data_IF_897392191184
#
_entry.id   IF_897392191184
#
_cell.length_a   1.000
_cell.length_b   1.000
_cell.length_c   1.000
_cell.angle_alpha   90.00
_cell.angle_beta   90.00
_cell.angle_gamma   90.00
#
_symmetry.space_group_name_H-M   'P 1'
#
loop_
_entity.id
_entity.type
_entity.pdbx_description
1 polymer ?
#
# COMPACT_ATOMS: atom_id res chain seq x y z
N UNK A 1 1.79 -1.46 10.75
CA UNK A 1 2.93 -0.52 9.69
C UNK A 1 2.51 -1.79 8.73
N UNK A 2 2.64 -1.57 7.03
CA UNK A 2 2.37 -2.53 6.01
C UNK A 2 3.80 -2.62 5.71
N UNK A 3 4.81 -3.58 5.58
CA UNK A 3 5.43 -3.64 4.55
C UNK A 3 5.06 -3.56 2.91
N UNK A 4 6.47 -3.16 2.33
CA UNK A 4 6.18 -3.14 0.79
C UNK A 4 6.73 -3.70 -0.18
N UNK A 5 5.78 -4.34 -1.36
CA UNK A 5 6.16 -5.49 -2.20
C UNK A 5 5.87 -4.96 -3.35
N UNK A 6 6.80 -4.61 -4.20
CA UNK A 6 6.32 -3.90 -5.47
C UNK A 6 7.04 -4.85 -6.79
N UNK A 7 6.43 -5.27 -7.02
CA UNK A 7 6.88 -6.59 -8.05
C UNK A 7 6.95 -6.33 -9.56
N UNK A 8 7.88 -6.79 -9.91
CA UNK A 8 8.10 -7.06 -11.42
C UNK A 8 8.90 -7.87 -12.06
N UNK A 9 8.31 -8.39 -12.90
CA UNK A 9 9.04 -9.72 -13.78
C UNK A 9 9.45 -11.10 -12.59
N UNK A 10 8.71 -11.07 -11.98
CA UNK A 10 8.94 -12.05 -10.66
C UNK A 10 9.75 -11.81 -9.22
N UNK A 11 10.38 -10.66 -9.74
CA UNK A 11 10.93 -10.03 -8.43
C UNK A 11 11.02 -8.73 -7.79
N UNK A 12 10.76 -8.76 -6.22
CA UNK A 12 10.77 -7.24 -5.69
C UNK A 12 11.90 -6.14 -6.26
N UNK A 13 11.34 -5.18 -6.17
CA UNK A 13 11.96 -3.84 -6.78
C UNK A 13 11.99 -2.85 -6.27
N UNK A 14 12.74 -1.96 -5.94
CA UNK A 14 12.83 -0.71 -5.21
C UNK A 14 12.14 0.76 -5.78
N UNK A 15 11.03 0.97 -5.93
CA UNK A 15 10.27 2.16 -6.25
C UNK A 15 11.17 3.24 -6.03
N UNK A 16 11.42 4.04 -6.73
CA UNK A 16 11.77 5.50 -6.97
C UNK A 16 11.39 6.36 -7.73
N UNK A 17 10.48 7.71 -7.18
CA UNK A 17 10.22 8.68 -7.77
C UNK A 17 8.49 8.35 -8.62
N UNK A 18 8.22 6.95 -9.18
CA UNK A 18 7.24 6.73 -9.99
C UNK A 18 8.17 6.44 -11.18
N UNK A 19 9.49 6.49 -10.89
CA UNK A 19 9.79 6.22 -12.40
C UNK A 19 9.98 4.96 -12.54
N UNK A 20 9.11 3.94 -12.82
CA UNK A 20 8.58 2.46 -13.58
C UNK A 20 10.18 1.69 -13.74
N UNK A 21 10.87 2.67 -14.92
CA UNK A 21 12.07 2.35 -15.78
C UNK A 21 13.29 1.96 -15.04
N UNK A 22 13.20 2.64 -14.11
CA UNK A 22 14.32 3.33 -12.91
C UNK A 22 14.88 2.12 -11.63
N UNK A 23 13.76 1.04 -11.81
CA UNK A 23 13.33 0.59 -10.66
C UNK A 23 14.31 -1.38 -10.41
N UNK A 24 15.26 -1.22 -9.37
CA UNK A 24 16.10 -2.01 -9.76
C UNK A 24 15.86 -3.17 -8.49
N UNK A 25 16.09 -4.47 -8.58
CA UNK A 25 15.65 -5.07 -7.61
C UNK A 25 16.21 -4.73 -5.75
N UNK A 26 15.13 -5.26 -5.09
CA UNK A 26 15.35 -4.78 -3.60
C UNK A 26 16.70 -5.65 -3.01
N UNK A 27 17.48 -4.77 -2.49
CA UNK A 27 18.45 -5.04 -1.56
C UNK A 27 18.10 -4.76 -0.36
N UNK A 28 17.77 -5.98 0.30
CA UNK A 28 17.26 -5.71 1.96
C UNK A 28 18.26 -6.24 2.86
N UNK A 29 18.69 -5.42 3.96
CA UNK A 29 19.32 -6.30 5.32
C UNK A 29 18.62 -6.64 6.35
N UNK A 30 17.01 -6.93 5.52
CA UNK A 30 16.62 -8.05 6.22
C UNK A 30 16.38 -9.75 6.01
N UNK A 31 17.11 -9.81 4.73
CA UNK A 31 17.30 -10.91 4.09
C UNK A 31 18.87 -11.68 3.97
N UNK A 32 19.31 -12.13 4.49
CA UNK A 32 20.79 -13.40 3.77
C UNK A 32 20.85 -13.40 2.78
N UNK A 33 21.98 -13.88 2.22
CA UNK A 33 22.25 -14.20 0.79
C UNK A 33 23.24 -13.54 -0.13
N UNK A 34 23.55 -11.90 0.04
CA UNK A 34 24.62 -11.53 -0.96
C UNK A 34 23.27 -11.50 -2.06
N UNK A 35 24.01 -11.06 -3.59
CA UNK A 35 23.54 -10.84 -4.66
C UNK A 35 22.34 -11.64 -4.94
N UNK A 36 22.43 -13.19 -4.73
CA UNK A 36 21.42 -13.90 -5.38
C UNK A 36 20.18 -14.12 -4.99
N UNK A 37 20.18 -13.25 -3.87
CA UNK A 37 18.84 -12.90 -2.82
C UNK A 37 18.17 -11.86 -2.93
N UNK A 38 18.71 -10.90 -4.03
CA UNK A 38 18.30 -9.52 -4.10
C UNK A 38 16.94 -9.82 -5.08
N UNK A 39 15.89 -9.18 -4.05
CA UNK A 39 14.63 -9.19 -4.97
C UNK A 39 14.17 -10.25 -4.71
N UNK A 40 14.43 -11.16 -4.22
CA UNK A 40 13.21 -12.30 -3.41
C UNK A 40 12.30 -12.17 -3.11
N UNK A 41 10.83 -12.08 -3.50
CA UNK A 41 9.52 -11.78 -2.89
C UNK A 41 9.59 -12.41 -1.70
N UNK A 42 9.11 -13.73 -2.01
CA UNK A 42 9.10 -14.86 -1.08
C UNK A 42 10.40 -14.41 0.29
N UNK A 43 11.07 -14.46 0.11
CA UNK A 43 12.59 -14.38 1.25
C UNK A 43 12.24 -13.26 2.02
N UNK A 44 11.58 -11.49 1.08
CA UNK A 44 11.06 -10.80 1.67
C UNK A 44 9.95 -10.62 2.48
N UNK A 45 8.75 -11.09 2.12
CA UNK A 45 7.61 -11.59 2.66
C UNK A 45 7.75 -12.42 4.40
N UNK A 46 8.73 -13.50 4.04
CA UNK A 46 9.21 -14.12 5.49
C UNK A 46 10.04 -13.27 6.63
N UNK A 47 10.85 -12.74 6.20
CA UNK A 47 11.17 -11.73 6.60
C UNK A 47 10.32 -10.56 7.26
N UNK A 48 9.21 -10.01 6.81
CA UNK A 48 8.73 -8.98 7.19
C UNK A 48 7.56 -9.98 8.77
N UNK A 49 7.37 -11.17 8.07
CA UNK A 49 6.66 -11.69 8.52
C UNK A 49 7.35 -11.91 10.48
N UNK A 50 8.62 -12.87 10.04
CA UNK A 50 9.38 -13.29 11.21
C UNK A 50 10.35 -12.52 11.92
N UNK A 51 10.91 -10.97 11.42
CA UNK A 51 12.24 -10.19 12.06
C UNK A 51 11.12 -9.20 12.17
N UNK A 52 9.88 -8.69 11.58
CA UNK A 52 9.72 -6.96 11.77
C UNK A 52 8.16 -7.41 12.80
N UNK A 53 7.47 -8.45 12.63
CA UNK A 53 6.32 -9.05 12.99
C UNK A 53 5.10 -8.68 12.86
N UNK A 54 5.40 -8.20 11.11
CA UNK A 54 4.18 -7.64 10.48
C UNK A 54 3.56 -9.11 9.42
N UNK A 55 2.74 -9.33 9.40
CA UNK A 55 1.37 -10.27 8.76
C UNK A 55 0.47 -9.46 7.54
N UNK A 56 0.76 -8.41 7.56
CA UNK A 56 -0.24 -7.94 6.22
C UNK A 56 0.87 -6.86 5.48
N UNK A 57 0.84 -6.77 4.33
CA UNK A 57 1.73 -6.12 3.09
C UNK A 57 1.19 -5.91 1.66
N UNK A 58 0.99 -4.80 1.55
CA UNK A 58 1.02 -3.95 0.27
C UNK A 58 1.84 -4.67 -0.82
N UNK A 59 0.96 -5.27 -1.79
CA UNK A 59 1.95 -6.10 -3.43
C UNK A 59 1.29 -5.17 -4.25
N UNK A 60 2.19 -4.55 -5.21
CA UNK A 60 2.11 -3.76 -6.49
C UNK A 60 2.68 -4.51 -7.34
N UNK A 61 1.64 -4.99 -8.08
CA UNK A 61 1.96 -5.99 -9.36
C UNK A 61 2.29 -4.62 -10.68
N UNK A 62 3.58 -4.32 -10.56
CA UNK A 62 4.14 -3.66 -12.01
C UNK A 62 3.33 -3.67 -13.29
N UNK A 63 3.53 -5.34 -13.19
CA UNK A 63 3.64 -5.62 -14.62
C UNK A 63 2.00 -5.20 -14.75
N UNK A 64 1.43 -5.57 -14.18
CA UNK A 64 -0.24 -5.73 -14.11
C UNK A 64 -0.80 -4.29 -14.33
N UNK A 65 -0.04 -3.20 -13.54
CA UNK A 65 -0.12 -2.06 -13.76
C UNK A 65 0.29 -1.26 -15.06
N UNK A 66 1.11 -1.39 -15.63
CA UNK A 66 1.66 -1.42 -16.95
C UNK A 66 1.07 -2.07 -18.11
N UNK A 67 -0.22 -2.35 -17.37
CA UNK A 67 -1.21 -3.10 -18.91
C UNK A 67 -0.82 -4.81 -19.14
N UNK A 68 0.16 -4.99 -18.34
CA UNK A 68 0.59 -6.67 -18.45
C UNK A 68 -0.26 -7.80 -17.72
N UNK A 69 0.06 -8.83 -17.84
CA UNK A 69 -0.98 -10.04 -17.36
C UNK A 69 -0.26 -9.97 -15.79
N UNK A 70 -1.35 -10.29 -14.85
CA UNK A 70 -1.21 -10.65 -13.45
C UNK A 70 -0.14 -11.02 -12.95
N UNK A 71 0.85 -11.33 -12.24
CA UNK A 71 1.36 -12.50 -11.33
C UNK A 71 0.85 -13.59 -10.52
N UNK A 72 -0.30 -14.14 -10.98
CA UNK A 72 -1.15 -14.99 -10.14
C UNK A 72 -0.49 -15.83 -8.89
N UNK A 73 0.46 -16.66 -10.36
CA UNK A 73 1.23 -17.78 -9.55
C UNK A 73 2.19 -17.01 -8.11
N UNK A 74 3.12 -16.23 -8.43
CA UNK A 74 3.51 -15.22 -7.17
C UNK A 74 2.89 -14.56 -6.19
N UNK A 75 1.44 -14.13 -6.33
CA UNK A 75 0.37 -13.65 -5.67
C UNK A 75 -0.17 -14.58 -4.35
N UNK A 76 -0.23 -15.84 -5.07
CA UNK A 76 -0.91 -16.97 -4.55
C UNK A 76 0.41 -17.36 -3.63
N UNK A 77 1.97 -17.62 -4.28
CA UNK A 77 2.69 -17.95 -3.33
C UNK A 77 3.04 -17.23 -2.21
N UNK A 78 2.86 -15.98 -2.29
CA UNK A 78 2.72 -15.02 -1.26
C UNK A 78 1.62 -14.84 -0.09
N UNK A 79 0.54 -15.29 -0.82
CA UNK A 79 -1.03 -15.42 -0.18
C UNK A 79 -0.79 -16.90 1.04
N UNK A 80 -0.09 -17.79 0.37
CA UNK A 80 0.61 -19.39 0.99
C UNK A 80 1.33 -19.20 2.41
N UNK A 81 2.20 -17.48 2.29
CA UNK A 81 3.22 -17.37 3.27
C UNK A 81 2.06 -17.20 4.90
N UNK A 82 0.49 -16.68 4.52
CA UNK A 82 -0.39 -16.56 5.43
C UNK A 82 -0.66 -15.17 6.07
N UNK A 83 0.59 -14.18 5.18
CA UNK A 83 0.38 -12.62 5.08
C UNK A 83 -1.26 -12.53 4.52
N UNK A 84 -1.60 -11.18 5.37
CA UNK A 84 -2.61 -10.78 4.71
C UNK A 84 -2.01 -9.64 3.26
N UNK A 85 -3.05 -10.17 1.92
CA UNK A 85 -2.09 -9.28 1.08
C UNK A 85 -3.35 -8.11 0.54
N UNK A 86 -2.77 -7.01 0.85
CA UNK A 86 -3.60 -5.91 0.13
C UNK A 86 -2.85 -5.39 -1.27
N UNK A 87 -3.68 -6.20 -2.81
CA UNK A 87 -3.31 -6.30 -3.50
C UNK A 87 -3.58 -5.37 -4.72
N UNK A 88 -2.35 -4.22 -4.91
CA UNK A 88 -2.75 -3.68 -6.51
C UNK A 88 -2.31 -3.91 -7.85
N UNK A 89 -3.38 -4.31 -8.90
CA UNK A 89 -3.07 -4.66 -9.95
C UNK A 89 -3.86 -4.45 -10.61
N UNK A 90 -3.82 -3.11 -10.78
CA UNK A 90 -4.72 -2.33 -11.91
C UNK A 90 -6.13 -2.94 -11.91
N UNK A 91 -7.16 -2.81 -10.38
CA UNK A 91 -8.53 -3.54 -10.50
C UNK A 91 -8.87 -1.91 -10.98
N UNK A 92 -9.94 -2.54 -12.45
CA UNK A 92 -11.11 -1.62 -12.61
C UNK A 92 -12.32 -2.20 -12.53
N UNK A 93 -12.13 -3.22 -12.49
CA UNK A 93 -13.65 -4.52 -12.89
C UNK A 93 -13.89 -5.29 -11.75
N UNK A 94 -14.64 -5.71 -11.67
CA UNK A 94 -15.83 -6.46 -10.87
C UNK A 94 -14.51 -8.10 -10.85
N UNK A 95 -14.42 -8.40 -12.07
CA UNK A 95 -13.89 -9.74 -12.54
C UNK A 95 -12.46 -10.06 -12.11
N UNK A 96 -11.96 -8.69 -12.65
CA UNK A 96 -10.33 -8.56 -11.63
C UNK A 96 -10.26 -8.92 -10.63
N UNK A 97 -11.38 -8.00 -9.49
CA UNK A 97 -11.64 -7.90 -8.36
C UNK A 97 -11.74 -9.40 -7.68
N UNK A 98 -12.80 -10.03 -8.02
CA UNK A 98 -12.54 -11.65 -7.79
C UNK A 98 -11.69 -12.54 -8.56
N UNK A 99 -11.06 -12.31 -9.28
CA UNK A 99 -10.41 -12.94 -9.62
C UNK A 99 -8.56 -12.84 -8.31
N UNK A 100 -8.43 -12.04 -8.40
CA UNK A 100 -7.66 -11.58 -7.16
C UNK A 100 -7.52 -12.04 -5.88
N UNK A 101 -9.29 -11.45 -5.41
CA UNK A 101 -9.81 -12.60 -3.81
C UNK A 101 -9.95 -14.36 -3.84
N UNK A 102 -10.20 -14.58 -5.04
CA UNK A 102 -10.07 -16.07 -5.24
C UNK A 102 -8.59 -16.20 -5.53
N UNK A 103 -7.67 -15.86 -5.81
CA UNK A 103 -6.31 -16.08 -5.42
C UNK A 103 -5.74 -16.14 -4.30
N UNK A 104 -6.11 -15.26 -3.03
CA UNK A 104 -5.89 -14.93 -1.98
C UNK A 104 -5.35 -13.79 -1.22
N UNK A 105 -5.64 -12.73 -2.00
CA UNK A 105 -5.95 -11.31 -1.57
C UNK A 105 -6.98 -11.21 -0.80
N UNK A 106 -6.35 -10.55 0.86
CA UNK A 106 -6.93 -10.01 1.76
C UNK A 106 -7.81 -8.99 1.41
N UNK A 107 -7.56 -8.15 0.37
CA UNK A 107 -8.30 -6.99 0.30
C UNK A 107 -7.30 -6.09 -1.47
N UNK A 108 -7.83 -5.32 -2.16
CA UNK A 108 -7.90 -5.08 -3.66
C UNK A 108 -7.41 -3.94 -3.05
N UNK A 109 -7.04 -3.34 -4.22
CA UNK A 109 -6.40 -1.61 -4.05
C UNK A 109 -6.77 -1.32 -5.30
N UNK A 110 -8.06 -0.13 -5.29
CA UNK A 110 -8.25 0.56 -6.46
C UNK A 110 -7.65 1.67 -6.58
N UNK A 111 -6.63 1.81 -7.70
CA UNK A 111 -5.47 3.47 -7.84
C UNK A 111 -6.88 3.95 -8.55
N UNK A 112 -6.44 5.66 -8.37
CA UNK A 112 -7.07 6.78 -8.92
C UNK A 112 -6.21 6.79 -10.27
N UNK A 113 -5.45 6.26 -10.34
CA UNK A 113 -4.42 6.84 -11.77
C UNK A 113 -5.04 5.72 -12.64
N UNK A 114 -5.76 4.48 -12.28
CA UNK A 114 -5.93 3.66 -13.41
C UNK A 114 -7.69 2.94 -13.44
N UNK A 115 -8.72 3.99 -12.58
CA UNK A 115 -9.71 3.89 -12.42
C UNK A 115 -10.40 4.81 -13.89
N UNK A 116 -11.52 4.00 -13.69
CA UNK A 116 -12.22 4.98 -15.06
C UNK A 116 -13.47 5.53 -14.95
N UNK A 117 -13.81 5.25 -13.69
CA UNK A 117 -15.08 5.68 -13.23
C UNK A 117 -15.38 5.20 -11.80
N UNK A 118 -15.75 6.37 -10.63
CA UNK A 118 -16.69 6.16 -9.57
C UNK A 118 -17.40 4.63 -9.67
N UNK A 119 -18.74 4.72 -10.86
CA UNK A 119 -19.44 3.78 -11.01
C UNK A 119 -18.63 2.04 -11.15
N UNK A 120 -17.55 2.32 -11.31
CA UNK A 120 -16.11 0.71 -11.30
C UNK A 120 -16.05 0.71 -10.05
N UNK A 121 -15.71 1.58 -9.47
CA UNK A 121 -15.13 1.70 -8.34
C UNK A 121 -16.62 1.09 -7.45
N UNK A 122 -17.71 1.67 -7.20
CA UNK A 122 -18.60 1.11 -6.60
C UNK A 122 -19.46 -0.70 -7.26
N UNK A 123 -18.85 -0.62 -8.30
CA UNK A 123 -19.22 -2.01 -8.82
C UNK A 123 -18.33 -3.02 -8.28
N UNK A 124 -17.08 -2.45 -8.51
CA UNK A 124 -15.95 -3.46 -7.45
C UNK A 124 -17.21 -3.48 -6.10
N UNK A 125 -16.78 -2.72 -5.34
CA UNK A 125 -17.36 -2.92 -3.86
C UNK A 125 -18.34 -4.00 -4.07
N UNK A 126 -19.47 -3.53 -4.44
CA UNK A 126 -20.21 -4.26 -4.63
C UNK A 126 -20.11 -5.78 -4.87
N UNK A 127 -19.12 -6.23 -5.88
CA UNK A 127 -18.77 -7.57 -6.26
C UNK A 127 -17.92 -8.34 -4.99
N UNK A 128 -17.28 -7.86 -4.42
CA UNK A 128 -16.28 -8.57 -3.20
C UNK A 128 -16.69 -7.85 -1.96
N UNK A 129 -17.47 -6.98 -1.71
CA UNK A 129 -17.35 -6.21 -0.28
C UNK A 129 -16.87 -5.16 0.08
N UNK A 130 -17.07 -3.90 0.56
CA UNK A 130 -16.92 -2.62 0.76
C UNK A 130 -15.18 -3.07 1.58
N UNK A 131 -15.55 -3.93 2.66
CA UNK A 131 -14.35 -4.20 3.50
C UNK A 131 -13.07 -4.94 2.66
N UNK A 132 -12.89 -5.29 1.86
CA UNK A 132 -11.83 -5.52 0.49
C UNK A 132 -11.83 -4.34 -0.36
N UNK A 133 -11.95 -3.58 -0.17
CA UNK A 133 -11.42 -2.10 -1.40
C UNK A 133 -10.85 -1.39 -0.77
N UNK A 134 -9.96 -1.17 -0.67
CA UNK A 134 -8.91 0.31 -0.85
C UNK A 134 -8.82 0.86 -1.42
N UNK A 135 -8.91 2.14 -2.12
CA UNK A 135 -8.87 3.20 -2.63
C UNK A 135 -7.98 3.95 -2.80
N UNK A 136 -6.64 4.01 -3.41
CA UNK A 136 -5.33 4.68 -3.80
C UNK A 136 -5.78 5.62 -3.91
N UNK A 137 -5.58 6.96 -3.39
CA UNK A 137 -5.67 8.31 -4.32
C UNK A 137 -4.19 8.80 -4.26
N UNK A 138 -3.85 8.14 -5.43
CA UNK A 138 -2.43 8.91 -5.47
C UNK A 138 -2.80 10.09 -6.51
N UNK A 139 -1.41 10.79 -5.80
CA UNK A 139 -0.93 12.33 -5.73
C UNK A 139 -0.04 12.40 -6.42
N UNK A 140 0.46 13.39 -7.02
CA UNK A 140 2.10 14.21 -7.24
C UNK A 140 2.06 15.22 -7.04
N UNK A 141 2.87 15.70 -5.58
CA UNK A 141 3.03 16.99 -5.03
C UNK A 141 2.41 17.50 -4.42
N UNK A 142 0.92 16.02 -4.10
CA UNK A 142 0.09 16.82 -2.92
C UNK A 142 -1.36 17.27 -4.42
N UNK A 143 -1.52 16.57 -5.44
CA UNK A 143 -2.55 17.12 -6.43
C UNK A 143 -2.80 15.47 -6.34
N UNK A 144 -4.00 15.23 -7.17
CA UNK A 144 -5.13 13.68 -7.30
C UNK A 144 -4.29 13.66 -8.73
N UNK A 145 -3.83 12.66 -8.94
CA UNK A 145 -3.32 12.20 -10.39
C UNK A 145 -5.07 11.24 -11.24
N UNK A 146 -5.22 12.01 -11.26
CA UNK A 146 -7.03 12.01 -11.79
C UNK A 146 -7.43 12.61 -13.21
N UNK A 147 -7.93 11.17 -14.60
CA UNK A 147 -8.12 12.28 -15.63
C UNK A 147 -9.40 13.09 -14.97
N UNK A 148 -9.68 13.98 -15.86
CA UNK A 148 -10.69 15.12 -15.74
C UNK A 148 -11.64 14.36 -15.29
N UNK A 149 -12.06 13.45 -15.36
CA UNK A 149 -13.83 12.95 -14.60
C UNK A 149 -13.74 12.85 -13.00
N UNK A 150 -12.37 12.88 -12.64
CA UNK A 150 -12.44 12.68 -11.46
C UNK A 150 -11.35 13.95 -11.10
N UNK A 151 -11.36 14.77 -11.22
CA UNK A 151 -10.36 15.86 -10.88
C UNK A 151 -11.25 16.78 -9.47
N UNK A 152 -10.42 17.06 -8.49
CA UNK A 152 -10.80 17.91 -7.33
C UNK A 152 -9.86 17.83 -6.33
N UNK A 153 -10.37 18.48 -5.19
CA UNK A 153 -9.43 18.48 -3.97
C UNK A 153 -8.90 17.07 -3.64
N UNK A 154 -7.95 16.70 -2.49
CA UNK A 154 -7.56 15.10 -2.11
C UNK A 154 -8.88 14.65 -1.47
N UNK A 155 -9.38 15.64 -0.48
CA UNK A 155 -10.59 15.49 0.35
C UNK A 155 -12.18 15.03 -0.26
N UNK A 156 -12.50 15.71 -1.37
CA UNK A 156 -13.29 15.40 -2.21
C UNK A 156 -13.33 14.17 -3.14
N UNK A 157 -12.51 14.20 -3.50
CA UNK A 157 -12.10 12.73 -4.27
C UNK A 157 -12.06 11.32 -3.49
N UNK A 158 -11.17 11.80 -2.34
CA UNK A 158 -11.58 10.51 -1.15
C UNK A 158 -12.78 10.24 -1.06
N UNK A 159 -13.97 11.24 -0.51
CA UNK A 159 -15.00 11.15 -0.41
C UNK A 159 -16.08 10.96 -0.94
N UNK A 160 -15.78 10.99 -3.04
CA UNK A 160 -16.43 10.40 -3.43
C UNK A 160 -16.21 8.51 -3.64
N UNK A 161 -14.58 8.62 -3.61
CA UNK A 161 -14.17 7.27 -3.24
C UNK A 161 -15.40 6.17 -2.16
N UNK A 162 -14.95 6.83 -0.81
CA UNK A 162 -15.85 6.50 0.41
C UNK A 162 -17.37 5.90 -0.09
N UNK A 163 -18.10 7.54 -0.83
CA UNK A 163 -19.52 7.22 -1.48
C UNK A 163 -19.39 6.21 -2.16
N UNK A 164 -18.36 5.80 -3.00
CA UNK A 164 -18.72 4.39 -3.75
C UNK A 164 -18.22 3.50 -3.22
N UNK A 165 -18.18 3.01 -1.70
CA UNK A 165 -18.20 2.44 -1.40
C UNK A 165 -16.63 1.52 -0.84
N UNK A 166 -15.75 2.30 -0.93
CA UNK A 166 -14.50 2.22 -0.10
C UNK A 166 -14.12 1.78 0.95
N UNK A 167 -13.74 0.72 1.95
CA UNK A 167 -13.78 0.71 3.20
C UNK A 167 -12.35 1.62 3.35
N UNK A 168 -11.76 1.77 2.42
CA UNK A 168 -10.15 2.40 2.96
C UNK A 168 -9.91 3.13 2.00
N UNK A 169 -9.02 4.13 2.47
CA UNK A 169 -8.26 5.17 1.77
C UNK A 169 -6.87 4.54 1.63
N UNK A 170 -6.16 5.02 0.91
CA UNK A 170 -4.54 4.81 0.97
C UNK A 170 -4.25 6.13 0.18
N UNK A 171 -3.71 7.00 1.23
CA UNK A 171 -3.05 8.77 0.47
C UNK A 171 -1.33 8.22 -0.06
N UNK A 172 -0.94 8.12 -1.43
CA UNK A 172 0.06 7.79 -1.43
C UNK A 172 0.55 9.06 -3.03
N UNK A 173 1.71 9.99 -2.48
CA UNK A 173 2.17 10.65 -2.95
C UNK A 173 3.76 10.22 -3.74
N UNK A 174 3.42 10.00 -5.18
CA UNK A 174 4.13 9.41 -5.94
C UNK A 174 5.19 9.75 -5.97
N UNK A 175 5.57 11.50 -6.14
CA UNK A 175 6.81 11.94 -6.12
C UNK A 175 7.33 12.27 -5.01
N UNK A 176 6.84 11.54 -3.45
CA UNK A 176 7.71 11.27 -2.50
C UNK A 176 7.99 9.43 -2.48
N UNK A 177 7.64 9.04 -2.74
CA UNK A 177 8.54 7.56 -2.85
C UNK A 177 9.56 7.48 -3.26
N UNK A 178 10.18 6.94 -2.10
CA UNK A 178 12.08 6.67 -2.03
C UNK A 178 12.94 8.35 -1.77
N UNK A 179 12.02 9.72 -1.41
CA UNK A 179 12.22 10.21 -1.64
C UNK A 179 12.66 11.16 -0.30
N UNK A 180 12.28 10.19 0.82
CA UNK A 180 12.51 10.83 2.25
C UNK A 180 11.78 12.23 2.71
N UNK A 181 10.68 12.44 1.75
CA UNK A 181 10.10 13.76 2.20
C UNK A 181 8.81 13.44 3.28
N UNK A 182 8.55 12.16 3.14
CA UNK A 182 7.60 11.57 4.00
C UNK A 182 6.33 11.99 3.88
N UNK A 183 4.98 11.64 4.63
CA UNK A 183 3.61 11.89 4.30
C UNK A 183 3.50 13.02 4.58
N UNK A 184 1.98 14.03 3.79
CA UNK A 184 1.71 14.92 4.11
C UNK A 184 0.22 14.44 5.39
N UNK A 185 1.19 15.09 6.76
CA UNK A 185 0.23 14.82 8.01
C UNK A 185 -0.95 15.55 8.05
N UNK A 186 -1.38 17.26 7.61
CA UNK A 186 -2.10 17.69 7.27
C UNK A 186 -3.04 17.43 6.48
N UNK A 187 -2.47 16.32 5.67
CA UNK A 187 -3.44 15.80 4.84
C UNK A 187 -4.62 14.92 5.24
N UNK A 188 -3.42 13.74 6.07
CA UNK A 188 -4.34 12.95 7.11
C UNK A 188 -4.74 13.28 7.94
N UNK A 189 -4.71 13.88 8.73
CA UNK A 189 -5.61 15.00 9.48
C UNK A 189 -6.45 15.21 8.99
N UNK A 190 -6.62 15.95 8.40
CA UNK A 190 -7.86 16.17 7.35
C UNK A 190 -9.14 15.55 6.89
N UNK A 191 -8.70 14.34 6.19
CA UNK A 191 -9.26 13.27 5.82
C UNK A 191 -9.59 12.52 7.47
N UNK A 192 -8.79 12.22 8.41
CA UNK A 192 -9.45 11.44 9.92
C UNK A 192 -10.61 12.32 9.98
N UNK A 193 -10.79 13.67 10.00
CA UNK A 193 -11.67 14.61 10.49
C UNK A 193 -13.08 13.90 9.79
N UNK A 194 -12.88 14.48 8.01
CA UNK A 194 -13.60 13.97 7.61
C UNK A 194 -14.62 12.77 7.09
N UNK A 195 -13.79 12.16 7.60
CA UNK A 195 -13.95 10.28 7.12
C UNK A 195 -13.91 9.35 8.81
N UNK A 196 -14.01 10.32 9.89
CA UNK A 196 -13.68 9.04 11.52
C UNK A 196 -13.77 7.42 11.28
N UNK A 197 -14.64 6.68 10.43
CA UNK A 197 -14.66 5.51 10.35
C UNK A 197 -13.84 5.02 9.24
N UNK A 198 -13.56 5.61 8.68
CA UNK A 198 -12.62 5.52 7.08
C UNK A 198 -11.22 4.48 7.83
N UNK A 199 -11.06 3.30 7.15
CA UNK A 199 -9.62 3.15 7.49
C UNK A 199 -8.32 4.15 6.82
N UNK A 200 -7.75 4.52 7.40
CA UNK A 200 -6.46 5.75 7.05
C UNK A 200 -5.68 4.97 7.07
N UNK A 201 -4.76 4.66 5.65
CA UNK A 201 -3.64 4.14 5.31
C UNK A 201 -2.64 5.61 4.26
N UNK A 202 -1.37 5.36 4.14
CA UNK A 202 -0.61 5.85 3.75
C UNK A 202 0.90 5.64 3.49
N UNK A 203 1.61 6.29 2.54
CA UNK A 203 2.62 5.83 1.86
C UNK A 203 3.36 6.92 0.97
N UNK A 204 4.51 6.82 0.79
CA UNK A 204 5.56 7.63 -0.03
C UNK A 204 6.59 8.13 0.78
N UNK A 205 7.67 7.67 0.94
CA UNK A 205 9.10 8.57 1.63
C UNK A 205 9.38 8.55 2.82
N UNK A 206 7.95 7.45 3.68
CA UNK A 206 8.36 7.00 5.74
C UNK A 206 9.97 6.93 5.57
N UNK A 207 10.37 7.78 6.77
CA UNK A 207 11.92 7.11 6.56
C UNK A 207 12.07 7.17 8.07
N UNK A 208 11.70 7.34 9.18
CA UNK A 208 12.16 7.03 10.44
C UNK A 208 10.62 6.96 11.53
N UNK A 209 11.22 6.12 12.29
CA UNK A 209 10.18 5.82 13.39
C UNK A 209 9.25 7.05 13.93
N UNK A 210 10.16 8.20 14.32
CA UNK A 210 8.98 9.38 14.35
C UNK A 210 8.38 10.14 13.26
N UNK A 211 8.76 9.46 11.84
CA UNK A 211 7.30 9.88 11.00
C UNK A 211 6.20 8.75 11.11
N UNK A 212 6.12 8.08 11.76
CA UNK A 212 5.06 6.81 11.81
C UNK A 212 4.43 7.87 13.56
N UNK A 213 5.17 7.62 14.69
CA UNK A 213 4.81 8.79 15.17
C UNK A 213 3.62 9.76 14.99
N UNK A 214 4.33 10.36 13.99
CA UNK A 214 3.77 12.12 13.78
C UNK A 214 2.85 11.20 12.74
N UNK A 215 2.66 10.32 11.49
CA UNK A 215 1.25 10.23 11.16
C UNK A 215 0.44 9.56 11.80
N UNK A 216 0.94 8.39 13.20
CA UNK A 216 -0.45 7.81 13.42
C UNK A 216 -0.87 8.76 14.66
N UNK A 217 -0.28 9.89 15.56
CA UNK A 217 -0.83 11.27 16.02
C UNK A 217 -1.71 11.96 15.29
N UNK A 218 -1.62 12.18 13.76
CA UNK A 218 -2.68 12.85 12.91
C UNK A 218 -3.89 11.99 12.45
N UNK A 219 -3.95 10.51 13.24
CA UNK A 219 -5.17 9.69 12.74
C UNK A 219 -4.40 8.79 11.69
N UNK A 220 -3.54 8.10 11.02
CA UNK A 220 -3.57 7.45 10.55
C UNK A 220 -3.51 5.62 11.01
N UNK A 221 -4.30 4.96 10.60
CA UNK A 221 -4.14 3.51 10.93
C UNK A 221 -2.79 2.62 10.39
N UNK A 222 -3.16 2.87 9.38
CA UNK A 222 -1.29 1.87 8.26
C UNK A 222 -0.56 2.64 7.93
N UNK A 223 0.63 2.66 7.82
CA UNK A 223 2.01 3.40 7.47
C UNK A 223 2.28 2.20 6.26
N UNK A 224 2.35 2.38 4.31
CA UNK A 224 3.18 1.98 3.71
C UNK A 224 4.29 2.30 4.22
N UNK A 225 5.25 0.73 3.92
CA UNK A 225 7.02 1.25 4.06
C UNK A 225 7.57 0.06 3.55
N UNK A 226 8.77 0.37 2.50
CA UNK A 226 9.35 -0.36 1.92
C UNK A 226 10.73 0.11 2.45
N UNK A 227 12.02 1.09 1.52
CA UNK A 227 13.08 1.57 1.65
C UNK A 227 13.44 1.19 3.76
N UNK A 228 13.03 2.45 4.06
CA UNK A 228 13.30 2.49 5.30
C UNK A 228 13.95 1.32 6.40
N UNK A 229 12.90 0.25 5.79
CA UNK A 229 12.68 -1.07 6.26
C UNK A 229 14.05 -2.32 5.70
N UNK A 230 14.19 -1.98 4.41
CA UNK A 230 14.80 -2.41 3.26
C UNK A 230 16.56 -2.00 4.07
N UNK A 231 17.10 -0.52 4.30
CA UNK A 231 17.88 -0.02 4.89
C UNK A 231 18.00 0.01 6.57
N UNK A 232 17.06 -1.14 6.87
CA UNK A 232 17.21 -1.08 8.53
C UNK A 232 16.65 0.61 9.41
N UNK A 233 16.14 1.33 8.50
CA UNK A 233 16.25 2.53 9.79
C UNK A 233 14.53 2.72 10.45
N UNK A 234 14.09 1.51 10.36
CA UNK A 234 12.99 1.47 11.02
C UNK A 234 12.51 -0.11 10.96
N UNK A 235 13.13 -0.26 12.43
CA UNK A 235 13.05 -1.87 13.05
C UNK A 235 11.90 -2.06 13.61
N UNK A 236 11.92 -3.50 13.93
CA UNK A 236 10.93 -4.22 15.09
C UNK A 236 10.38 -3.55 16.46
N UNK A 237 11.48 -3.18 17.00
CA UNK A 237 11.53 -2.56 18.47
C UNK A 237 10.56 -1.48 17.44
N UNK A 238 10.41 -0.14 17.03
CA UNK A 238 10.33 1.14 16.81
C UNK A 238 8.74 0.52 16.31
N UNK A 239 8.37 -0.46 15.44
CA UNK A 239 7.22 -0.65 15.40
C UNK A 239 6.15 -1.42 16.58
N UNK A 240 6.62 -2.11 17.26
CA UNK A 240 5.66 -2.17 18.53
C UNK A 240 6.04 -1.13 19.30
N UNK A 241 6.87 -0.04 19.13
CA UNK A 241 6.44 1.29 20.00
C UNK A 241 5.20 2.12 20.06
N UNK A 242 5.26 2.06 18.17
CA UNK A 242 4.13 3.00 18.32
C UNK A 242 2.94 1.96 18.16
N UNK A 243 2.84 0.85 18.32
CA UNK A 243 1.67 0.19 18.39
C UNK A 243 1.49 0.63 19.55
N UNK A 244 2.07 0.22 20.41
CA UNK A 244 1.63 0.35 21.88
C UNK A 244 1.13 1.46 22.29
N UNK A 245 1.73 2.72 21.85
CA UNK A 245 1.34 3.91 22.02
C UNK A 245 -0.37 4.23 21.36
N UNK A 246 -0.68 3.89 20.10
CA UNK A 246 -1.51 3.90 19.68
C UNK A 246 -2.88 3.10 19.32
N UNK A 247 -2.81 1.57 19.83
CA UNK A 247 -3.31 0.73 19.83
C UNK A 247 -3.16 -0.51 21.22
N UNK A 248 -3.55 0.42 22.41
CA UNK A 248 -3.18 -0.17 23.92
C UNK A 248 -4.04 -1.85 24.34
N UNK A 249 -4.76 -2.24 23.02
CA UNK A 249 -6.00 -3.22 23.09
C UNK A 249 -5.17 -4.37 22.73
N UNK A 250 -3.87 -4.79 21.82
CA UNK A 250 -3.37 -5.51 21.56
C UNK A 250 -2.23 -6.25 22.23
N UNK A 251 -2.12 -5.71 23.45
CA UNK A 251 -0.97 -6.49 24.26
C UNK A 251 -1.64 -7.53 25.02
N UNK A 252 -2.48 -8.36 24.79
CA UNK A 252 -2.99 -9.29 25.67
C UNK A 252 -2.67 -10.36 24.95
#
# INVERSE_FOLDING_TARGET
MIPVLDLRAGRAVLARGGQRDTYAPVRSRLVAGGAQGWGDPLALARAYRDILDCDEWYVADLDALAGGAVQHALLAALAGLRGRLLVDAAVATPERARELVAGGAARVVVGLETLPSLDALAAVARAIGSERVAFSLDLRGGAPLAEARLSGAPLEVAGAAVAAGAGAIIVLDLARVGSRRGVDAVLVAGLRRAYPRVELLAGGGIATARELERLADAGLDGALVATALHEARIRREDIAAVRRAHHPSDSR
#
